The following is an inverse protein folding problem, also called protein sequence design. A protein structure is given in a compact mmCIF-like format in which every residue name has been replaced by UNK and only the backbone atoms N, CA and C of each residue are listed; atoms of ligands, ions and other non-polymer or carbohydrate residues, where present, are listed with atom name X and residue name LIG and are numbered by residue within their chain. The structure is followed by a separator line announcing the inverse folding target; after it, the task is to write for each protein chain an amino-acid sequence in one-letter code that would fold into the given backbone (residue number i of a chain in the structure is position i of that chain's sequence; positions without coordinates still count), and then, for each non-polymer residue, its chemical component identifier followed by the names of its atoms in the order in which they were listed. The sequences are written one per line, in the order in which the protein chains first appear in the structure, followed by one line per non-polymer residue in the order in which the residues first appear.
data_IF_496488486954
#
_entry.id   IF_496488486954
#
_cell.length_a   1.000
_cell.length_b   1.000
_cell.length_c   1.000
_cell.angle_alpha   90.00
_cell.angle_beta   90.00
_cell.angle_gamma   90.00
#
_symmetry.space_group_name_H-M   'P 1'
#
loop_
_entity.id
_entity.type
_entity.pdbx_description
1 polymer ?
#
# COMPACT_ATOMS: atom_id res chain seq x y z
N UNK A 1 -14.47 -3.72 -7.22
CA UNK A 1 -14.43 -2.59 -6.36
C UNK A 1 -13.18 -1.45 -7.01
N UNK A 2 -13.45 -0.23 -6.76
CA UNK A 2 -12.64 1.34 -7.22
C UNK A 2 -11.06 1.01 -6.17
N UNK A 3 -9.99 0.86 -6.67
CA UNK A 3 -8.65 0.60 -5.58
C UNK A 3 -8.75 2.34 -5.48
N UNK A 4 -9.15 3.46 -6.18
CA UNK A 4 -8.21 4.85 -6.25
C UNK A 4 -9.35 5.95 -6.16
N UNK A 5 -9.47 6.79 -5.28
CA UNK A 5 -10.20 7.52 -4.97
C UNK A 5 -9.59 9.05 -5.51
N UNK A 6 -10.18 9.84 -6.03
CA UNK A 6 -9.86 11.21 -6.22
C UNK A 6 -8.92 11.78 -5.50
N UNK A 7 -9.17 11.51 -3.70
CA UNK A 7 -9.12 11.98 -2.74
C UNK A 7 -7.69 11.61 -2.48
N UNK A 8 -7.54 10.19 -2.83
CA UNK A 8 -6.32 9.34 -2.60
C UNK A 8 -5.43 9.54 -3.63
N UNK A 9 -5.61 10.19 -4.68
CA UNK A 9 -4.50 10.67 -5.95
C UNK A 9 -4.45 12.04 -5.25
N UNK A 10 -4.89 12.66 -5.08
CA UNK A 10 -4.60 14.43 -3.94
C UNK A 10 -3.73 14.07 -3.47
N UNK A 11 -3.93 13.08 -2.32
CA UNK A 11 -2.92 12.39 -1.25
C UNK A 11 -1.87 12.49 -1.41
N UNK A 12 -1.50 11.49 -2.61
CA UNK A 12 -0.41 10.49 -3.08
C UNK A 12 0.24 11.90 -3.46
N UNK A 13 -0.51 12.58 -4.49
CA UNK A 13 0.35 13.99 -5.32
C UNK A 13 0.93 15.03 -4.43
N UNK A 14 -0.07 15.22 -3.03
CA UNK A 14 0.57 16.14 -2.32
C UNK A 14 2.09 15.85 -1.20
N UNK A 15 1.68 14.65 -0.75
CA UNK A 15 3.18 13.93 -0.10
C UNK A 15 4.58 13.66 -1.02
N UNK A 16 4.26 13.59 -2.81
CA UNK A 16 5.12 13.28 -3.64
C UNK A 16 6.11 12.45 -3.14
N UNK A 17 7.56 12.25 -3.82
CA UNK A 17 9.17 11.40 -3.88
C UNK A 17 8.87 11.36 -2.22
N UNK A 18 9.72 10.40 -1.97
CA UNK A 18 9.55 10.26 -0.61
C UNK A 18 10.86 9.67 -0.44
N UNK A 19 12.07 9.63 -1.20
CA UNK A 19 13.36 9.34 -1.04
C UNK A 19 14.35 10.37 -0.27
N UNK A 20 15.26 10.00 1.07
CA UNK A 20 15.52 10.65 2.20
C UNK A 20 15.10 11.05 2.97
N UNK A 21 13.21 11.07 2.91
CA UNK A 21 12.25 11.53 3.77
C UNK A 21 12.66 11.09 5.42
N UNK A 22 13.02 10.19 5.45
CA UNK A 22 12.86 8.78 6.59
C UNK A 22 11.63 8.41 6.84
N UNK A 23 11.10 6.85 7.41
CA UNK A 23 10.54 6.02 7.80
C UNK A 23 8.98 7.27 8.62
N UNK A 24 9.79 8.24 9.32
CA UNK A 24 8.57 8.44 10.46
C UNK A 24 8.31 10.00 9.37
N UNK A 25 8.81 10.46 8.94
CA UNK A 25 8.11 11.11 8.03
C UNK A 25 7.02 11.25 6.71
N UNK A 26 7.17 9.60 6.28
CA UNK A 26 6.54 9.46 5.14
C UNK A 26 5.36 8.75 5.54
N UNK A 27 4.18 9.38 5.21
CA UNK A 27 3.27 8.53 5.55
C UNK A 27 2.09 7.15 4.59
N UNK A 28 2.26 6.08 5.03
CA UNK A 28 1.48 4.88 4.18
C UNK A 28 -0.13 6.10 3.94
N UNK A 29 -0.51 6.31 2.79
CA UNK A 29 -2.05 6.64 2.43
C UNK A 29 -2.62 6.08 1.77
N UNK A 30 -2.32 4.69 1.31
CA UNK A 30 -2.99 3.45 1.28
C UNK A 30 -2.82 2.19 1.55
N UNK A 31 -3.69 0.79 2.34
CA UNK A 31 -2.91 -0.49 2.36
C UNK A 31 -4.22 -1.09 1.58
N UNK A 32 -3.97 -2.16 0.66
CA UNK A 32 -3.71 -3.41 0.43
C UNK A 32 -3.87 -4.42 0.45
N UNK A 33 -4.55 -5.54 0.96
CA UNK A 33 -4.20 -6.84 1.28
C UNK A 33 -4.86 -7.69 0.68
N UNK A 34 -4.24 -9.37 0.49
CA UNK A 34 -5.20 -10.22 0.20
C UNK A 34 -4.45 -11.18 1.06
N UNK A 35 -5.80 -12.46 1.54
CA UNK A 35 -4.80 -13.54 2.74
C UNK A 35 -3.60 -12.94 3.60
N UNK A 36 -2.98 -13.83 3.07
CA UNK A 36 -1.45 -13.48 3.93
C UNK A 36 -0.38 -12.12 3.19
N UNK A 37 -0.92 -11.55 2.18
CA UNK A 37 0.03 -10.31 1.70
C UNK A 37 -0.81 -9.09 1.69
N UNK A 38 -0.08 -8.21 2.43
CA UNK A 38 -0.25 -6.64 2.73
C UNK A 38 0.64 -5.81 2.03
N UNK A 39 0.11 -4.80 1.52
CA UNK A 39 0.92 -3.39 0.72
C UNK A 39 0.58 -2.50 1.06
N UNK A 40 1.54 -1.92 1.64
CA UNK A 40 1.16 -0.53 2.46
C UNK A 40 1.81 0.90 1.66
N UNK A 41 1.14 1.64 0.84
CA UNK A 41 1.70 2.72 -0.20
C UNK A 41 1.77 3.91 0.16
N UNK A 42 3.08 4.46 -0.14
CA UNK A 42 3.63 5.70 0.41
C UNK A 42 4.07 6.44 -0.68
N UNK A 43 4.03 6.10 -2.21
CA UNK A 43 3.92 6.43 -3.30
C UNK A 43 2.80 6.47 -4.17
N UNK A 44 2.32 6.63 -5.05
CA UNK A 44 1.46 6.85 -6.22
C UNK A 44 2.10 7.54 -7.71
N UNK A 45 2.59 6.81 -8.75
CA UNK A 45 2.73 7.28 -9.92
C UNK A 45 1.39 7.24 -10.78
N UNK A 46 0.54 8.26 -11.04
CA UNK A 46 -0.30 8.22 -12.23
C UNK A 46 -0.23 7.84 -13.25
N UNK A 47 0.87 8.14 -13.90
CA UNK A 47 1.30 7.71 -15.47
C UNK A 47 1.29 6.48 -16.02
N UNK A 48 2.33 5.86 -14.73
CA UNK A 48 2.67 4.34 -14.72
C UNK A 48 1.77 3.48 -14.14
N UNK A 49 0.74 4.01 -13.32
CA UNK A 49 0.19 3.34 -12.21
C UNK A 49 0.85 2.54 -11.42
N UNK A 50 1.79 3.14 -10.82
CA UNK A 50 3.12 2.23 -10.11
C UNK A 50 2.87 2.61 -8.51
N UNK A 51 2.56 2.04 -7.74
CA UNK A 51 2.95 2.47 -6.21
C UNK A 51 4.57 2.12 -5.72
N UNK A 52 4.54 2.86 -5.03
CA UNK A 52 5.86 2.22 -3.66
C UNK A 52 5.48 2.27 -2.60
N UNK A 53 5.84 1.64 -1.71
CA UNK A 53 5.64 1.63 -0.33
C UNK A 53 6.32 0.16 0.35
N UNK A 54 6.01 -0.25 1.29
CA UNK A 54 6.07 -1.61 1.85
C UNK A 54 5.13 -2.62 1.37
N UNK A 55 5.73 -3.45 1.16
CA UNK A 55 5.26 -5.21 0.97
C UNK A 55 5.53 -6.00 1.73
N UNK A 56 4.73 -6.75 2.24
CA UNK A 56 5.14 -8.15 3.01
C UNK A 56 4.10 -8.82 2.20
N UNK A 57 4.60 -9.84 1.97
CA UNK A 57 4.78 -11.25 1.13
C UNK A 57 5.33 -12.12 1.86
N UNK A 58 5.90 -12.92 1.17
CA UNK A 58 7.11 -14.16 1.69
C UNK A 58 7.68 -13.39 2.84
N UNK A 59 8.84 -12.07 3.17
CA UNK A 59 9.56 -10.86 3.48
C UNK A 59 8.82 -9.91 3.65
N UNK A 60 9.30 -9.37 4.33
CA UNK A 60 8.76 -7.52 4.50
C UNK A 60 9.92 -6.31 3.94
N UNK A 61 9.64 -5.88 2.95
CA UNK A 61 10.37 -5.35 1.72
C UNK A 61 9.92 -3.77 1.76
N UNK A 62 11.14 -3.14 1.05
CA UNK A 62 10.44 -1.93 0.19
C UNK A 62 10.49 -1.99 -0.71
N UNK A 63 9.04 -1.85 -1.87
CA UNK A 63 9.71 -2.05 -3.13
C UNK A 63 7.92 -1.53 -3.87
N UNK A 64 8.17 -1.38 -5.10
CA UNK A 64 6.92 -1.00 -6.36
C UNK A 64 6.45 -1.90 -6.54
N UNK A 65 5.17 -1.54 -6.49
CA UNK A 65 3.95 -2.74 -6.83
C UNK A 65 2.44 -1.83 -7.89
N UNK A 66 2.21 -2.82 -8.74
CA UNK A 66 1.34 -2.20 -10.18
C UNK A 66 0.11 -2.48 -9.24
N UNK A 67 -0.73 -1.24 -9.51
CA UNK A 67 -1.99 -0.91 -9.21
C UNK A 67 -3.41 -2.13 -10.46
N UNK A 68 -2.62 -2.60 -11.26
CA UNK A 68 -2.68 -2.94 -12.65
C UNK A 68 -2.87 -4.60 -12.34
N UNK A 69 -1.84 -4.85 -11.44
CA UNK A 69 -1.74 -6.31 -11.22
C UNK A 69 -2.38 -6.42 -9.94
N UNK A 70 -2.81 -5.19 -9.29
CA UNK A 70 -3.69 -5.87 -8.19
C UNK A 70 -5.20 -5.63 -8.76
N UNK A 71 -5.27 -5.01 -9.40
CA UNK A 71 -6.75 -5.24 -9.51
C UNK A 71 -6.84 -6.32 -10.67
N UNK A 72 -6.07 -6.99 -11.59
CA UNK A 72 -6.07 -7.75 -12.11
C UNK A 72 -5.88 -9.47 -11.17
N UNK A 73 -5.41 -9.19 -10.24
CA UNK A 73 -5.55 -10.55 -9.03
C UNK A 73 -6.47 -10.41 -8.12
N UNK A 74 -7.38 -9.19 -8.54
CA UNK A 74 -8.73 -8.93 -7.49
C UNK A 74 -10.02 -9.51 -8.54
N UNK A 75 -9.50 -10.04 -9.66
CA UNK A 75 -10.66 -10.02 -10.67
C UNK A 75 -10.75 -11.85 -11.25
N UNK A 76 -9.34 -12.36 -10.70
CA UNK A 76 -9.11 -13.68 -11.01
C UNK A 76 -8.89 -14.89 -10.29
N UNK A 77 -9.39 -14.44 -8.94
CA UNK A 77 -9.38 -15.38 -7.54
C UNK A 77 -10.54 -15.47 -7.12
N UNK A 78 -11.56 -15.35 -7.78
CA UNK A 78 -12.88 -15.87 -7.05
C UNK A 78 -12.49 -17.80 -6.90
N UNK A 79 -13.38 -18.60 -6.49
CA UNK A 79 -13.61 -17.98 -5.07
C UNK A 79 -13.15 -17.95 -3.78
N UNK A 80 -11.80 -17.32 -3.94
CA UNK A 80 -10.49 -17.28 -2.92
C UNK A 80 -10.51 -15.80 -2.50
N UNK A 81 -11.05 -14.93 -2.76
CA UNK A 81 -11.10 -13.34 -2.69
C UNK A 81 -9.82 -12.94 -3.43
N UNK A 82 -10.11 -11.55 -4.14
CA UNK A 82 -9.10 -10.54 -4.17
C UNK A 82 -8.46 -9.93 -3.47
N UNK A 83 -7.34 -8.92 -4.11
CA UNK A 83 -6.66 -7.99 -3.67
C UNK A 83 -8.12 -6.48 -3.13
N UNK A 84 -7.85 -6.25 -2.05
CA UNK A 84 -8.78 -5.61 -1.30
C UNK A 84 -8.11 -4.61 -0.86
N UNK A 85 -8.52 -3.17 -1.00
CA UNK A 85 -8.64 -1.63 -0.43
C UNK A 85 -8.88 -1.55 1.19
N UNK A 86 -8.14 -0.94 1.99
CA UNK A 86 -8.61 -1.38 3.33
C UNK A 86 -9.76 0.78 3.13
N UNK A 87 -10.94 0.20 3.58
CA UNK A 87 -11.85 1.51 3.71
C UNK A 87 -11.56 2.48 4.81
N UNK A 88 -11.15 1.27 5.98
CA UNK A 88 -11.30 2.33 7.36
C UNK A 88 -9.83 2.57 7.55
N UNK A 89 -8.54 2.64 6.72
CA UNK A 89 -6.99 2.66 6.67
C UNK A 89 -7.07 4.25 7.01
N UNK A 90 -6.38 4.41 8.18
CA UNK A 90 -6.20 6.11 8.17
C UNK A 90 -4.41 5.77 8.31
N UNK A 91 -3.90 7.14 7.47
CA UNK A 91 -2.85 7.76 6.91
C UNK A 91 -1.71 7.58 8.33
N UNK A 92 -0.74 6.94 8.43
CA UNK A 92 0.11 6.59 9.89
C UNK A 92 1.60 6.85 9.30
N UNK A 93 2.88 6.78 9.66
CA UNK A 93 3.85 7.15 9.45
C UNK A 93 5.02 5.32 8.65
N UNK A 94 4.93 5.48 8.17
CA UNK A 94 6.04 3.93 7.31
C UNK A 94 6.05 3.30 8.89
N UNK A 95 7.06 4.08 9.57
CA UNK A 95 7.95 3.34 11.06
C UNK A 95 6.81 3.04 11.48
N UNK A 96 5.84 3.67 11.96
CA UNK A 96 4.48 2.81 12.63
C UNK A 96 3.75 1.91 12.02
N UNK A 97 3.81 1.66 10.90
CA UNK A 97 3.24 0.32 10.30
C UNK A 97 4.35 -0.91 10.31
N UNK A 98 5.26 -0.26 10.03
CA UNK A 98 6.66 -1.46 10.26
C UNK A 98 6.85 -2.05 11.72
N UNK A 99 6.56 -1.30 12.84
CA UNK A 99 6.48 -1.33 14.11
C UNK A 99 5.68 -2.47 14.14
N UNK A 100 3.93 -2.31 13.97
CA UNK A 100 2.89 -2.97 14.07
C UNK A 100 3.03 -4.26 12.99
N UNK A 101 3.75 -4.11 12.23
CA UNK A 101 3.94 -5.89 11.38
C UNK A 101 5.13 -6.64 12.20
N UNK A 102 6.11 -6.08 12.69
CA UNK A 102 7.17 -6.32 13.87
C UNK A 102 6.90 -7.31 15.23
N UNK A 103 6.18 -6.00 15.73
CA UNK A 103 5.34 -6.12 16.99
C UNK A 103 4.15 -7.14 17.80
N UNK A 104 4.45 -7.94 16.19
CA UNK A 104 2.67 -9.02 16.79
C UNK A 104 3.93 -10.42 17.23
N UNK A 105 5.03 -10.77 17.54
CA UNK A 105 5.32 -10.97 18.77
C UNK A 105 5.11 -10.70 20.22
N UNK A 106 3.96 -11.27 20.59
CA UNK A 106 3.80 -11.69 21.65
C UNK A 106 3.65 -13.48 22.20
#
# INVERSE_FOLDING_TARGET
MKMMTKELVSAFAKQGDTDGKGEEKTQVLAHFFTGSWDWWATEYDPKDRVFFGLVKGFEVELGSFSLDELEQNSCNVKPFGGVERDLYWQPKSLAEVRRSINGNGR
#
